data_IF_692841731331
#
_entry.id   IF_692841731331
#
_cell.length_a   1.000
_cell.length_b   1.000
_cell.length_c   1.000
_cell.angle_alpha   90.00
_cell.angle_beta   90.00
_cell.angle_gamma   90.00
#
_symmetry.space_group_name_H-M   'P 1'
#
loop_
_entity.id
_entity.type
_entity.pdbx_description
1 polymer ?
#
# COMPACT_ATOMS: atom_id res chain seq x y z
N UNK A 1 11.78 10.10 -2.99
CA UNK A 1 11.10 10.20 -4.40
C UNK A 1 10.98 8.72 -4.75
N UNK A 2 9.96 8.30 -5.20
CA UNK A 2 10.21 7.29 -6.61
C UNK A 2 9.36 7.71 -8.04
N UNK A 3 10.22 8.40 -8.37
CA UNK A 3 9.32 8.73 -9.56
C UNK A 3 9.32 7.47 -10.14
N UNK A 4 8.02 6.91 -11.01
CA UNK A 4 7.73 5.51 -12.09
C UNK A 4 9.13 5.98 -12.81
N UNK A 5 9.46 4.55 -12.80
CA UNK A 5 10.56 4.47 -13.84
C UNK A 5 9.89 4.48 -15.64
N UNK A 6 10.60 5.00 -16.14
CA UNK A 6 9.98 5.31 -17.32
C UNK A 6 10.19 3.69 -18.01
N UNK A 7 8.71 3.17 -18.64
CA UNK A 7 8.19 2.21 -18.91
C UNK A 7 7.47 1.14 -18.41
N UNK A 8 7.82 1.12 -16.99
CA UNK A 8 7.09 0.62 -16.15
C UNK A 8 5.56 1.21 -15.95
N UNK A 9 4.24 -0.09 -16.10
CA UNK A 9 3.08 0.04 -15.93
C UNK A 9 3.08 0.61 -14.62
N UNK A 10 1.88 1.65 -13.86
CA UNK A 10 1.43 2.04 -12.33
C UNK A 10 0.44 1.68 -11.96
N UNK A 11 -0.12 1.18 -10.80
CA UNK A 11 -1.53 1.77 -10.54
C UNK A 11 -1.40 2.78 -8.95
N UNK A 12 -2.47 3.24 -8.73
CA UNK A 12 -2.54 3.91 -7.30
C UNK A 12 -2.67 3.27 -6.53
N UNK A 13 -2.56 3.35 -5.43
CA UNK A 13 -3.14 3.10 -3.78
C UNK A 13 -2.95 4.17 -2.89
N UNK A 14 -4.91 4.42 -2.61
CA UNK A 14 -5.04 5.42 -2.06
C UNK A 14 -5.96 4.80 -1.04
N UNK A 15 -6.42 5.51 0.50
CA UNK A 15 -7.21 5.08 1.47
C UNK A 15 -7.24 5.40 2.75
N UNK A 16 -8.07 5.35 2.99
CA UNK A 16 -8.69 5.99 4.40
C UNK A 16 -8.91 4.96 5.60
N UNK A 17 -8.05 4.89 6.47
CA UNK A 17 -8.05 4.47 7.91
C UNK A 17 -8.86 5.03 9.14
N UNK A 18 -9.49 4.52 9.86
CA UNK A 18 -10.13 5.18 11.26
C UNK A 18 -10.42 4.19 12.00
N UNK A 19 -10.34 4.44 13.28
CA UNK A 19 -10.15 3.75 14.61
C UNK A 19 -11.79 4.22 15.13
N UNK A 20 -12.36 2.88 15.79
CA UNK A 20 -13.88 3.61 16.70
C UNK A 20 -13.05 4.04 18.29
N UNK A 21 -12.99 4.99 18.50
CA UNK A 21 -12.60 5.40 20.11
C UNK A 21 -13.09 5.62 20.71
N UNK A 22 -13.63 5.02 21.76
CA UNK A 22 -14.56 4.80 22.74
C UNK A 22 -13.84 5.72 24.28
N UNK A 23 -14.39 7.36 24.42
CA UNK A 23 -14.15 7.29 25.71
C UNK A 23 -14.65 7.41 26.61
N UNK A 24 -14.64 7.28 27.86
CA UNK A 24 -15.55 6.93 28.92
C UNK A 24 -16.29 8.39 29.01
N UNK A 25 -16.14 9.22 29.03
CA UNK A 25 -16.94 10.57 28.71
C UNK A 25 -17.83 11.03 28.09
N UNK A 26 -18.13 10.45 26.97
CA UNK A 26 -19.40 11.31 26.28
C UNK A 26 -20.45 11.01 26.96
N UNK A 27 -21.73 11.95 26.93
CA UNK A 27 -22.96 11.84 27.16
C UNK A 27 -23.87 11.16 26.70
N UNK A 28 -23.49 10.88 25.34
CA UNK A 28 -24.61 10.23 24.43
C UNK A 28 -24.45 8.83 24.06
N UNK A 29 -23.15 8.29 24.65
CA UNK A 29 -22.64 7.05 24.69
C UNK A 29 -22.37 6.62 22.92
N UNK A 30 -22.21 7.63 21.81
CA UNK A 30 -22.04 7.41 20.24
C UNK A 30 -20.36 7.08 20.22
N UNK A 31 -20.16 6.47 20.18
CA UNK A 31 -18.22 6.20 19.61
C UNK A 31 -17.63 7.17 18.64
N UNK A 32 -16.78 7.50 18.73
CA UNK A 32 -16.36 8.76 18.07
C UNK A 32 -15.44 7.77 17.12
N UNK A 33 -14.87 8.23 15.63
CA UNK A 33 -14.19 7.66 14.29
C UNK A 33 -12.99 8.90 14.38
N UNK A 34 -12.35 8.24 14.55
CA UNK A 34 -10.74 9.19 14.73
C UNK A 34 -9.80 8.54 13.62
N UNK A 35 -9.12 9.23 12.66
CA UNK A 35 -7.97 9.00 12.00
C UNK A 35 -6.88 8.41 12.16
N UNK A 36 -6.14 6.89 11.97
CA UNK A 36 -5.24 6.47 12.30
C UNK A 36 -3.90 6.94 11.72
N UNK A 37 -2.66 7.53 12.84
CA UNK A 37 -1.67 7.33 12.19
C UNK A 37 -0.67 6.12 12.32
N UNK A 38 0.27 5.94 11.34
CA UNK A 38 1.07 4.73 11.10
C UNK A 38 2.04 4.99 10.01
N UNK A 39 3.00 4.10 10.39
CA UNK A 39 4.13 4.23 8.88
C UNK A 39 3.52 2.51 8.32
N UNK A 40 2.98 2.81 6.65
CA UNK A 40 2.83 1.89 6.36
C UNK A 40 3.89 1.22 5.62
N UNK A 41 4.28 0.19 5.27
CA UNK A 41 5.57 -0.28 4.40
C UNK A 41 4.63 -1.77 3.36
N UNK A 42 5.10 -1.20 1.79
CA UNK A 42 4.18 -1.97 0.61
C UNK A 42 5.31 -2.70 0.25
N UNK A 43 5.38 -4.11 0.20
CA UNK A 43 6.18 -5.27 -0.39
C UNK A 43 6.14 -6.17 -1.51
N UNK A 44 6.37 -5.77 -2.47
CA UNK A 44 6.50 -6.23 -3.72
C UNK A 44 6.80 -7.86 -3.11
N UNK A 45 5.94 -8.98 -3.97
CA UNK A 45 6.11 -10.87 -3.95
C UNK A 45 5.70 -11.04 -4.78
N UNK A 46 6.64 -11.52 -5.74
CA UNK A 46 6.38 -13.03 -6.59
C UNK A 46 6.78 -14.42 -5.87
N UNK A 47 5.67 -15.61 -6.18
CA UNK A 47 5.75 -16.37 -5.63
C UNK A 47 6.02 -16.39 -3.72
N UNK A 48 5.63 -15.61 -3.21
CA UNK A 48 5.94 -14.95 -1.50
C UNK A 48 7.08 -14.59 -1.36
N UNK A 49 8.07 -14.15 -2.79
CA UNK A 49 9.46 -13.84 -2.53
C UNK A 49 9.71 -12.46 -1.99
N UNK A 50 10.22 -11.92 -1.01
CA UNK A 50 10.54 -10.40 -0.99
C UNK A 50 11.64 -10.02 -2.08
N UNK A 51 11.32 -8.71 -2.49
CA UNK A 51 12.41 -8.41 -3.13
C UNK A 51 12.53 -8.75 -4.61
N UNK A 52 11.45 -9.23 -4.82
CA UNK A 52 11.54 -9.95 -6.42
C UNK A 52 11.69 -8.76 -7.68
N UNK A 53 12.67 -9.96 -8.00
CA UNK A 53 13.58 -9.93 -9.73
C UNK A 53 12.54 -10.11 -10.60
N UNK A 54 12.07 -9.54 -11.80
CA UNK A 54 11.39 -9.46 -12.85
C UNK A 54 12.14 -9.04 -13.78
N UNK A 55 11.53 -9.72 -15.16
CA UNK A 55 12.05 -9.67 -16.53
C UNK A 55 11.42 -8.72 -16.94
N UNK A 56 11.42 -7.25 -17.49
CA UNK A 56 10.44 -6.53 -17.68
C UNK A 56 11.16 -6.04 -19.01
N UNK A 57 9.93 -5.85 -19.93
CA UNK A 57 9.69 -5.59 -21.47
C UNK A 57 9.51 -4.14 -21.65
N UNK A 58 10.93 -3.35 -21.48
CA UNK A 58 10.98 -1.88 -21.68
C UNK A 58 11.96 -1.77 -23.24
N UNK A 59 10.62 -0.53 -24.19
CA UNK A 59 10.83 -0.38 -25.19
C UNK A 59 11.51 -1.51 -26.07
N UNK A 60 10.57 -2.52 -26.10
CA UNK A 60 10.97 -3.65 -26.84
C UNK A 60 12.23 -4.60 -26.63
N UNK A 61 12.82 -4.11 -24.88
CA UNK A 61 13.90 -5.14 -25.07
C UNK A 61 13.81 -5.38 -23.85
N UNK A 62 14.50 -6.86 -23.03
CA UNK A 62 14.28 -7.35 -21.99
C UNK A 62 15.08 -6.83 -20.63
N UNK A 63 14.68 -6.22 -19.98
CA UNK A 63 15.54 -5.90 -18.61
C UNK A 63 14.85 -6.59 -17.15
N UNK A 64 16.20 -6.44 -16.52
CA UNK A 64 16.05 -7.42 -15.25
C UNK A 64 15.77 -6.17 -13.96
N UNK A 65 14.29 -5.74 -13.55
CA UNK A 65 14.40 -4.82 -12.69
C UNK A 65 13.94 -5.55 -10.91
N UNK A 66 14.87 -4.79 -10.31
CA UNK A 66 14.38 -5.27 -8.89
C UNK A 66 13.28 -4.63 -8.03
N UNK A 67 11.93 -4.78 -8.05
CA UNK A 67 11.10 -4.10 -6.89
C UNK A 67 11.37 -3.87 -5.53
N UNK A 68 11.60 -2.95 -5.12
CA UNK A 68 11.75 -2.68 -3.92
C UNK A 68 10.74 -2.41 -3.20
N UNK A 69 10.65 -2.66 -1.69
CA UNK A 69 9.32 -2.34 -0.70
C UNK A 69 9.29 -0.45 -0.74
N UNK A 70 7.69 -0.20 -1.10
CA UNK A 70 7.65 1.33 -0.65
C UNK A 70 7.57 1.77 0.26
N UNK A 71 7.91 2.79 0.86
CA UNK A 71 7.62 3.46 2.41
C UNK A 71 6.48 4.62 1.77
N UNK A 72 5.14 4.48 2.69
CA UNK A 72 3.95 5.52 3.25
C UNK A 72 3.70 5.70 4.66
N UNK A 73 2.36 6.61 5.00
CA UNK A 73 2.38 6.65 6.18
C UNK A 73 0.85 6.65 6.11
N UNK A 74 0.06 6.50 7.12
CA UNK A 74 -1.19 7.29 7.54
C UNK A 74 -1.05 8.36 8.01
N UNK A 75 -1.75 9.81 7.80
CA UNK A 75 -1.53 11.19 8.12
C UNK A 75 -3.07 10.96 8.50
N UNK A 76 -3.76 11.58 9.89
CA UNK A 76 -5.08 11.41 10.07
C UNK A 76 -5.64 10.31 9.36
N UNK A 77 -5.66 9.09 9.18
CA UNK A 77 -6.21 8.19 8.91
C UNK A 77 -5.87 8.23 6.91
N UNK A 78 -5.45 9.20 6.48
CA UNK A 78 -5.23 9.42 4.93
C UNK A 78 -4.50 8.62 4.36
N UNK A 79 -4.12 7.87 3.72
CA UNK A 79 -2.78 7.44 2.93
C UNK A 79 -2.32 7.99 1.93
N UNK A 80 -0.59 8.54 2.63
CA UNK A 80 0.29 9.21 1.92
C UNK A 80 1.69 8.90 1.92
N UNK A 81 2.21 9.61 0.57
CA UNK A 81 3.61 9.39 0.23
C UNK A 81 4.86 9.85 0.88
N UNK A 82 4.08 10.94 1.33
CA UNK A 82 4.70 12.33 1.89
C UNK A 82 4.22 13.31 2.51
N UNK A 83 4.22 14.63 2.98
CA UNK A 83 3.94 15.56 3.34
C UNK A 83 2.64 16.30 2.43
N UNK A 84 2.72 16.32 1.19
CA UNK A 84 2.14 17.30 0.37
C UNK A 84 1.92 16.33 -0.88
N UNK A 85 1.88 14.79 -0.97
CA UNK A 85 1.30 13.64 -1.80
C UNK A 85 0.44 12.56 -1.74
N UNK A 86 -0.69 12.89 -1.83
CA UNK A 86 -1.41 11.73 -1.53
C UNK A 86 -1.24 10.87 -2.51
N UNK A 87 -1.74 8.97 -2.51
CA UNK A 87 -1.30 8.44 -3.23
C UNK A 87 0.10 7.46 -3.18
N UNK A 88 0.21 6.17 -3.26
CA UNK A 88 1.06 5.78 -3.39
C UNK A 88 1.26 4.96 -4.96
N UNK A 89 2.28 5.23 -5.26
CA UNK A 89 2.17 4.14 -7.25
C UNK A 89 2.87 3.28 -6.80
N UNK A 90 2.63 2.27 -7.40
CA UNK A 90 3.25 0.87 -7.29
C UNK A 90 2.74 0.19 -8.87
N UNK A 91 3.63 -0.69 -8.96
CA UNK A 91 4.06 -1.34 -10.15
C UNK A 91 2.44 -1.89 -10.36
N UNK A 92 2.11 -2.32 -11.77
CA UNK A 92 0.85 -3.13 -12.16
C UNK A 92 1.28 -4.58 -12.47
N UNK A 93 0.53 -5.23 -12.52
CA UNK A 93 1.11 -7.01 -13.16
C UNK A 93 0.54 -7.00 -14.30
N UNK A 94 1.19 -6.04 -15.41
CA UNK A 94 0.89 -6.02 -16.55
C UNK A 94 1.79 -6.73 -17.52
N UNK A 95 1.59 -7.04 -19.18
CA UNK A 95 2.41 -8.21 -19.84
C UNK A 95 3.34 -7.41 -20.16
N UNK A 96 4.00 -6.05 -19.30
CA UNK A 96 5.69 -5.45 -19.75
C UNK A 96 6.10 -6.40 -18.32
N UNK A 97 5.84 -6.68 -17.05
CA UNK A 97 6.21 -7.47 -16.01
C UNK A 97 5.97 -8.55 -16.58
N UNK A 98 7.42 -9.86 -17.18
CA UNK A 98 7.33 -11.02 -17.77
C UNK A 98 6.74 -12.12 -16.59
N UNK A 99 5.96 -12.28 -15.41
CA UNK A 99 5.45 -12.90 -15.25
C UNK A 99 4.00 -13.57 -15.62
N UNK A 100 4.27 -14.52 -16.38
CA UNK A 100 3.09 -15.15 -17.60
C UNK A 100 2.10 -15.98 -16.33
N UNK A 101 2.91 -16.58 -15.55
CA UNK A 101 2.56 -17.51 -14.38
C UNK A 101 2.14 -17.10 -12.74
N UNK A 102 2.67 -16.00 -12.72
CA UNK A 102 2.50 -15.26 -11.31
C UNK A 102 1.78 -14.28 -11.38
N UNK A 103 1.21 -14.23 -10.42
CA UNK A 103 0.92 -12.67 -9.77
C UNK A 103 2.05 -11.97 -8.95
N UNK A 104 1.91 -10.66 -9.44
CA UNK A 104 2.81 -9.88 -8.44
C UNK A 104 2.09 -9.25 -7.41
N UNK A 105 1.79 -9.42 -5.69
CA UNK A 105 1.31 -9.30 -5.12
C UNK A 105 2.20 -8.32 -4.18
N UNK A 106 1.14 -7.44 -3.25
CA UNK A 106 1.62 -6.70 -2.30
C UNK A 106 1.24 -7.09 -1.08
N UNK A 107 2.48 -6.96 -0.22
CA UNK A 107 1.96 -6.81 1.38
C UNK A 107 1.91 -5.99 2.12
N UNK A 108 0.95 -5.97 2.66
CA UNK A 108 0.69 -4.37 3.33
C UNK A 108 1.35 -4.41 4.90
N UNK A 109 2.41 -3.62 5.47
CA UNK A 109 2.84 -4.12 6.79
C UNK A 109 2.91 -2.45 7.52
N UNK A 110 1.65 -2.76 8.46
CA UNK A 110 2.14 -1.54 9.39
C UNK A 110 2.83 -1.88 10.51
N UNK A 111 3.20 -0.41 10.93
CA UNK A 111 4.32 -0.11 12.10
C UNK A 111 3.81 1.20 12.75
N UNK A 112 4.61 1.67 13.70
CA UNK A 112 4.41 2.38 14.63
C UNK A 112 3.00 3.18 14.68
N UNK A 113 2.08 2.22 14.64
CA UNK A 113 0.16 2.87 14.60
C UNK A 113 0.20 3.22 15.78
N UNK A 114 -0.54 4.60 15.72
CA UNK A 114 -1.05 5.31 16.73
C UNK A 114 -2.39 5.51 16.24
N UNK A 115 -3.22 5.05 17.43
CA UNK A 115 -4.65 6.27 17.35
C UNK A 115 -5.27 5.56 19.08
N UNK A 116 -5.64 6.71 19.58
CA UNK A 116 -6.21 6.80 21.31
C UNK A 116 -5.07 6.46 21.88
N UNK A 117 -4.44 7.99 22.30
CA UNK A 117 -3.26 7.84 23.05
C UNK A 117 -2.82 7.46 23.88
N UNK A 118 -1.71 6.84 24.40
CA UNK A 118 -0.98 5.82 25.86
C UNK A 118 -1.13 4.18 25.25
N UNK A 119 -1.75 4.17 24.06
CA UNK A 119 -2.00 2.64 23.74
C UNK A 119 -0.97 2.10 22.57
N UNK A 120 -0.39 1.02 22.75
CA UNK A 120 0.49 0.05 21.87
C UNK A 120 -0.96 -0.13 21.03
N UNK A 121 -0.99 -0.22 19.58
CA UNK A 121 -1.91 -0.55 18.41
C UNK A 121 -0.98 -1.17 17.17
N UNK A 122 -1.88 -2.51 16.94
CA UNK A 122 -1.42 -3.22 15.80
C UNK A 122 -2.89 -2.95 15.15
N UNK A 123 -1.88 -2.99 13.86
CA UNK A 123 -3.15 -3.12 12.78
C UNK A 123 -2.73 -4.67 11.81
N UNK A 124 -3.27 -5.44 11.58
CA UNK A 124 -3.16 -6.96 10.80
C UNK A 124 -2.89 -6.49 9.55
N UNK A 125 -1.64 -7.46 8.63
CA UNK A 125 -0.78 -6.96 7.82
C UNK A 125 -1.96 -7.33 6.90
N UNK A 126 -1.85 -6.83 5.36
CA UNK A 126 -2.65 -7.57 4.43
C UNK A 126 -2.10 -7.61 3.11
N UNK A 127 -2.86 -8.41 2.40
CA UNK A 127 -2.23 -8.82 1.10
C UNK A 127 -3.29 -8.71 -0.17
N UNK A 128 -2.64 -7.96 -1.43
CA UNK A 128 -3.69 -8.16 -2.31
C UNK A 128 -3.02 -8.35 -3.82
N UNK A 129 -3.50 -8.56 -4.73
CA UNK A 129 -2.82 -9.16 -6.20
C UNK A 129 -2.68 -7.00 -6.61
N UNK A 130 -1.97 -7.01 -7.43
CA UNK A 130 -1.49 -6.22 -8.28
C UNK A 130 -2.35 -6.06 -9.61
N UNK A 131 -3.42 -4.79 -10.01
CA UNK A 131 -3.94 -5.14 -10.99
C UNK A 131 -3.22 -5.08 -12.13
N UNK A 132 -4.05 -5.94 -13.42
CA UNK A 132 -3.61 -6.10 -14.63
C UNK A 132 -3.56 -4.94 -15.29
N UNK A 133 -4.25 -3.97 -14.88
CA UNK A 133 -4.72 -2.34 -15.51
C UNK A 133 -3.56 -1.24 -15.10
N UNK A 134 -3.10 -0.74 -15.94
CA UNK A 134 -2.32 0.41 -15.64
C UNK A 134 -3.56 2.05 -15.19
N UNK A 135 -3.36 2.47 -14.16
CA UNK A 135 -3.47 3.25 -13.82
C UNK A 135 -5.06 2.90 -12.76
N UNK A 136 -5.08 2.10 -13.06
CA UNK A 136 -6.15 1.02 -11.98
C UNK A 136 -5.87 1.66 -10.57
N UNK A 137 -7.11 2.11 -10.07
CA UNK A 137 -7.19 2.62 -8.67
C UNK A 137 -7.57 1.77 -7.59
N UNK A 138 -6.67 1.27 -6.18
CA UNK A 138 -7.10 0.20 -5.49
C UNK A 138 -7.47 1.22 -4.04
N UNK A 139 -8.49 0.74 -3.32
CA UNK A 139 -8.63 1.53 -1.77
C UNK A 139 -8.08 0.34 -1.01
N UNK A 140 -6.69 1.24 -0.10
CA UNK A 140 -6.39 0.49 1.12
C UNK A 140 -7.66 -0.02 1.96
N UNK A 141 -9.05 0.45 2.30
CA UNK A 141 -9.74 0.28 3.10
C UNK A 141 -10.86 -0.80 2.35
N UNK A 142 -10.58 -1.45 0.63
CA UNK A 142 -11.45 -2.27 0.33
C UNK A 142 -10.59 -3.47 0.38
N UNK A 143 -9.36 -3.76 1.03
CA UNK A 143 -8.08 -4.98 1.12
C UNK A 143 -8.81 -5.99 1.91
N UNK A 144 -9.16 -6.91 1.68
CA UNK A 144 -9.61 -7.61 3.18
C UNK A 144 -8.49 -8.25 4.09
N UNK A 145 -9.17 -8.31 5.30
CA UNK A 145 -8.41 -8.24 6.74
C UNK A 145 -8.21 -10.30 6.69
#
# INVERSE_FOLDING_TARGET
MTTPTPGLEYFKLKGFMDAVVTDEVDENLVPDRKGINARVTLTPLVNDKDYPEVVATIGGAPHIEVLCPVVGRLDDGVLKTSAAQADIWLVANTAIIGLPDDALVYRVEFSEVVFNKGQDRHLVPRKFTAPNTADAVVDLSSIAV
#
